data_IF_298539566357
#
_entry.id   IF_298539566357
#
_cell.length_a   1.000
_cell.length_b   1.000
_cell.length_c   1.000
_cell.angle_alpha   90.00
_cell.angle_beta   90.00
_cell.angle_gamma   90.00
#
_symmetry.space_group_name_H-M   'P 1'
#
loop_
_entity.id
_entity.type
_entity.pdbx_description
1 polymer ?
#
# COMPACT_ATOMS: atom_id res chain seq x y z
N UNK A 1 11.10 27.81 -20.54
CA UNK A 1 9.19 27.63 -20.19
C UNK A 1 8.71 26.20 -20.58
N UNK A 2 9.25 25.55 -21.54
CA UNK A 2 8.61 24.01 -21.77
C UNK A 2 8.66 23.10 -20.42
N UNK A 3 10.06 23.24 -19.96
CA UNK A 3 10.39 21.86 -19.02
C UNK A 3 9.74 22.33 -17.33
N UNK A 4 9.64 23.46 -17.01
CA UNK A 4 9.62 23.95 -15.84
C UNK A 4 7.75 23.73 -15.75
N UNK A 5 6.94 24.28 -16.79
CA UNK A 5 5.56 24.25 -16.54
C UNK A 5 5.59 22.38 -16.57
N UNK A 6 6.11 21.60 -17.21
CA UNK A 6 5.67 20.21 -16.89
C UNK A 6 6.00 19.41 -15.59
N UNK A 7 7.10 19.99 -15.01
CA UNK A 7 7.05 19.82 -13.70
C UNK A 7 5.88 20.41 -12.61
N UNK A 8 5.42 21.72 -12.74
CA UNK A 8 4.68 21.99 -11.89
C UNK A 8 3.68 21.55 -11.70
N UNK A 9 3.35 20.80 -12.99
CA UNK A 9 1.54 19.94 -13.62
C UNK A 9 2.02 18.79 -12.62
N UNK A 10 3.08 17.99 -12.67
CA UNK A 10 3.45 16.72 -12.33
C UNK A 10 3.40 16.97 -10.66
N UNK A 11 3.81 17.69 -9.82
CA UNK A 11 4.10 18.30 -8.50
C UNK A 11 3.01 18.11 -8.11
N UNK A 12 1.97 19.28 -8.67
CA UNK A 12 0.53 19.17 -7.61
C UNK A 12 -0.32 18.06 -8.15
N UNK A 13 -0.25 17.49 -9.21
CA UNK A 13 -0.65 16.04 -9.41
C UNK A 13 -0.07 15.20 -8.48
N UNK A 14 0.79 14.93 -8.33
CA UNK A 14 1.67 13.64 -7.65
C UNK A 14 1.19 14.49 -6.28
N UNK A 15 1.19 15.25 -5.60
CA UNK A 15 0.83 16.00 -4.27
C UNK A 15 -0.76 15.71 -4.13
N UNK A 16 -1.86 16.23 -5.29
CA UNK A 16 -2.74 15.58 -5.07
C UNK A 16 -3.18 14.38 -4.64
N UNK A 17 -2.07 12.92 -5.28
CA UNK A 17 -2.33 12.03 -5.16
C UNK A 17 -1.92 11.34 -3.79
N UNK A 18 -0.89 11.75 -3.27
CA UNK A 18 -0.21 11.68 -2.28
C UNK A 18 -1.19 11.68 -0.78
N UNK A 19 -1.03 12.85 -1.18
CA UNK A 19 -2.57 13.65 -0.74
C UNK A 19 -4.25 13.24 -0.48
N UNK A 20 -4.05 12.36 -1.21
CA UNK A 20 -4.93 11.19 -1.48
C UNK A 20 -5.20 10.21 -0.62
N UNK A 21 -4.03 9.25 -0.09
CA UNK A 21 -3.54 8.88 0.63
C UNK A 21 -4.17 8.72 2.07
N UNK A 22 -4.08 10.06 2.66
CA UNK A 22 -4.55 10.87 4.16
C UNK A 22 -6.27 10.78 4.09
N UNK A 23 -6.86 10.50 2.66
CA UNK A 23 -8.49 11.08 2.65
C UNK A 23 -9.34 9.93 3.29
N UNK A 24 -8.67 8.77 3.97
CA UNK A 24 -9.82 7.77 4.35
C UNK A 24 -9.31 7.76 5.93
N UNK A 25 -9.77 8.62 6.58
CA UNK A 25 -9.82 8.53 8.32
C UNK A 25 -8.81 7.75 9.25
N UNK A 26 -7.39 7.39 8.07
CA UNK A 26 -6.70 6.28 8.53
C UNK A 26 -6.03 6.19 7.66
N UNK A 27 -4.75 6.71 8.27
CA UNK A 27 -3.72 7.48 7.86
C UNK A 27 -3.55 8.99 7.81
N UNK A 28 -2.64 9.22 9.15
CA UNK A 28 -2.41 10.78 9.39
C UNK A 28 -1.12 10.82 8.94
N UNK A 29 -1.13 10.57 7.13
CA UNK A 29 0.25 10.77 6.83
C UNK A 29 0.96 12.13 6.50
N UNK A 30 -0.16 13.10 6.30
CA UNK A 30 0.14 14.78 5.67
C UNK A 30 0.03 15.12 7.11
N UNK A 31 1.46 15.80 7.17
CA UNK A 31 1.94 17.29 8.34
C UNK A 31 2.03 18.32 7.67
N UNK A 32 1.96 19.00 7.77
CA UNK A 32 2.15 20.70 7.05
C UNK A 32 3.22 20.98 6.20
N UNK A 33 3.90 19.90 6.10
CA UNK A 33 4.54 20.30 4.17
C UNK A 33 3.98 20.11 3.58
N UNK A 34 3.01 19.63 3.27
CA UNK A 34 2.30 19.58 1.63
C UNK A 34 2.05 21.29 1.44
N UNK A 35 1.92 21.90 2.34
CA UNK A 35 1.07 23.23 1.92
C UNK A 35 2.87 23.59 1.31
N UNK A 36 3.89 23.68 2.08
CA UNK A 36 5.58 23.98 2.09
C UNK A 36 5.70 23.61 0.45
N UNK A 37 6.10 22.20 0.27
CA UNK A 37 6.27 21.48 -0.91
C UNK A 37 5.41 22.31 -2.03
N UNK A 38 3.75 22.22 -2.36
CA UNK A 38 3.16 23.43 -3.28
C UNK A 38 3.63 24.97 -2.80
N UNK A 39 4.00 25.39 -1.39
CA UNK A 39 4.96 26.48 -1.87
C UNK A 39 6.23 27.02 -2.67
N UNK A 40 7.49 25.76 -2.35
CA UNK A 40 8.34 25.86 -2.57
C UNK A 40 8.96 25.63 -4.43
N UNK A 41 7.35 24.79 -4.82
CA UNK A 41 6.96 24.60 -6.34
C UNK A 41 6.93 26.18 -6.82
N UNK A 42 5.58 26.35 -6.01
CA UNK A 42 5.08 27.95 -6.79
C UNK A 42 6.30 29.00 -6.74
N UNK A 43 7.67 29.04 -6.15
CA UNK A 43 8.84 30.18 -5.43
C UNK A 43 9.99 29.56 -6.06
N UNK A 44 9.92 28.57 -7.00
CA UNK A 44 10.91 27.77 -7.45
C UNK A 44 12.12 27.65 -7.17
N UNK A 45 12.11 27.22 -6.06
CA UNK A 45 13.20 27.17 -4.84
C UNK A 45 13.81 25.55 -4.45
N UNK A 46 13.17 24.97 -5.29
CA UNK A 46 13.12 22.68 -5.39
C UNK A 46 14.16 22.47 -5.39
N UNK A 47 15.28 23.51 -6.07
CA UNK A 47 16.82 23.30 -6.27
C UNK A 47 17.52 22.96 -5.16
N UNK A 48 17.74 22.28 -4.19
CA UNK A 48 18.48 21.37 -3.63
C UNK A 48 18.36 19.93 -2.69
N UNK A 49 18.70 19.57 -3.50
CA UNK A 49 19.28 17.98 -3.08
C UNK A 49 19.49 16.75 -4.84
N UNK A 50 20.93 16.16 -3.97
CA UNK A 50 21.75 15.23 -5.30
C UNK A 50 20.76 14.27 -5.35
N UNK A 51 20.83 13.25 -6.80
CA UNK A 51 20.37 12.43 -7.98
C UNK A 51 20.38 10.71 -6.92
N UNK A 52 19.67 10.07 -7.10
CA UNK A 52 19.42 8.61 -6.88
C UNK A 52 18.30 8.01 -8.26
N UNK A 53 19.16 7.03 -8.73
CA UNK A 53 18.53 6.52 -9.73
C UNK A 53 17.45 5.27 -9.88
N UNK A 54 16.35 4.72 -10.05
CA UNK A 54 15.43 3.85 -10.07
C UNK A 54 15.36 3.26 -11.44
N UNK A 55 15.33 2.05 -10.97
CA UNK A 55 14.96 1.03 -12.06
C UNK A 55 13.43 0.63 -12.33
N UNK A 56 13.36 0.12 -13.66
CA UNK A 56 11.99 0.05 -14.03
C UNK A 56 11.41 -1.68 -14.03
N UNK A 57 9.79 -1.94 -13.40
CA UNK A 57 9.43 -2.97 -14.14
C UNK A 57 7.98 -3.16 -14.10
N UNK A 58 6.92 -3.04 -15.11
CA UNK A 58 5.90 -3.39 -14.76
C UNK A 58 5.41 -5.09 -15.43
N UNK A 59 4.82 -5.86 -14.85
CA UNK A 59 5.12 -7.13 -14.92
C UNK A 59 3.48 -7.85 -15.42
N UNK A 60 3.26 -8.81 -16.20
CA UNK A 60 2.43 -9.88 -16.10
C UNK A 60 2.71 -11.21 -15.27
N UNK A 61 1.81 -11.66 -14.81
CA UNK A 61 1.62 -12.79 -13.89
C UNK A 61 3.34 -13.54 -13.67
N UNK A 62 3.77 -13.61 -13.14
CA UNK A 62 5.40 -14.27 -13.00
C UNK A 62 5.17 -15.61 -11.83
N UNK A 63 3.95 -15.59 -11.05
CA UNK A 63 3.91 -17.15 -9.98
C UNK A 63 3.81 -18.22 -11.46
N UNK A 64 4.77 -19.09 -11.15
CA UNK A 64 4.63 -20.13 -11.59
C UNK A 64 3.47 -21.47 -11.15
N UNK A 65 3.17 -21.80 -12.09
CA UNK A 65 1.45 -22.75 -11.99
C UNK A 65 1.62 -23.47 -11.24
N UNK A 66 0.58 -23.56 -9.78
CA UNK A 66 0.47 -24.69 -8.71
C UNK A 66 0.97 -25.97 -8.91
N UNK A 67 1.09 -27.25 -8.48
CA UNK A 67 0.82 -28.64 -8.73
C UNK A 67 0.82 -28.91 -7.17
N UNK A 68 -0.31 -29.87 -7.06
CA UNK A 68 -0.97 -30.54 -5.86
C UNK A 68 -0.15 -31.47 -5.40
N UNK A 69 0.64 -31.62 -4.26
CA UNK A 69 0.95 -32.19 -3.36
C UNK A 69 0.94 -32.35 -2.02
N UNK A 70 2.25 -32.81 -1.14
CA UNK A 70 2.38 -32.76 0.25
C UNK A 70 3.75 -31.83 0.29
N UNK A 71 3.78 -30.39 1.11
CA UNK A 71 4.33 -29.68 1.06
C UNK A 71 4.36 -29.32 2.97
N UNK A 72 5.52 -29.46 3.23
CA UNK A 72 5.53 -28.91 4.83
C UNK A 72 4.69 -30.14 6.26
N UNK A 73 4.05 -31.19 4.86
CA UNK A 73 3.43 -31.96 6.06
C UNK A 73 1.89 -31.40 5.72
N UNK A 74 1.75 -30.64 5.00
CA UNK A 74 0.30 -30.39 4.77
C UNK A 74 -0.09 -30.66 3.24
N UNK A 75 -1.07 -31.51 3.25
CA UNK A 75 -1.69 -31.77 1.59
C UNK A 75 -2.47 -30.62 0.71
N UNK A 76 -1.71 -30.16 -0.44
CA UNK A 76 -2.67 -29.43 -1.15
C UNK A 76 -3.24 -29.81 -2.40
N UNK A 77 -4.62 -30.12 -2.88
CA UNK A 77 -5.15 -30.52 -3.51
C UNK A 77 -5.31 -29.77 -4.90
N UNK A 78 -5.59 -28.51 -4.69
CA UNK A 78 -5.95 -27.24 -5.62
C UNK A 78 -5.52 -25.93 -4.85
N UNK A 79 -5.29 -24.96 -5.83
CA UNK A 79 -5.17 -23.76 -5.33
C UNK A 79 -6.10 -23.05 -4.16
N UNK A 80 -7.27 -23.62 -4.40
CA UNK A 80 -8.37 -23.08 -3.69
C UNK A 80 -7.96 -23.58 -1.83
N UNK A 81 -7.32 -25.15 -2.20
CA UNK A 81 -6.80 -25.47 -0.56
C UNK A 81 -5.68 -24.95 0.08
N UNK A 82 -4.88 -24.04 -0.69
CA UNK A 82 -3.84 -23.22 -0.59
C UNK A 82 -4.35 -22.02 0.00
N UNK A 83 -4.92 -21.30 -0.76
CA UNK A 83 -5.41 -20.06 -0.44
C UNK A 83 -6.61 -20.62 1.23
N UNK A 84 -7.02 -21.23 1.35
CA UNK A 84 -7.65 -21.68 2.59
C UNK A 84 -6.74 -22.00 3.57
N UNK A 85 -5.58 -22.38 3.50
CA UNK A 85 -4.47 -22.72 4.16
C UNK A 85 -4.10 -21.15 4.32
N UNK A 86 -3.55 -20.12 3.78
CA UNK A 86 -3.04 -19.00 3.97
C UNK A 86 -4.13 -18.29 4.64
N UNK A 87 -5.54 -18.57 4.77
CA UNK A 87 -6.66 -17.66 5.59
C UNK A 87 -6.59 -18.40 6.68
N UNK A 88 -6.66 -19.63 6.97
CA UNK A 88 -6.43 -20.08 7.91
C UNK A 88 -5.04 -19.68 9.47
N UNK A 89 -3.92 -19.88 8.15
CA UNK A 89 -2.48 -19.47 9.22
C UNK A 89 -2.19 -18.00 9.38
N UNK A 90 -3.25 -16.86 8.70
CA UNK A 90 -3.29 -15.70 8.65
C UNK A 90 -4.55 -15.03 9.85
N UNK A 91 -5.61 -15.66 10.34
CA UNK A 91 -6.34 -15.43 11.02
C UNK A 91 -5.74 -16.14 12.78
N UNK A 92 -5.11 -17.28 12.50
CA UNK A 92 -4.37 -17.82 13.70
C UNK A 92 -3.31 -16.88 14.27
N UNK A 93 -2.75 -15.90 13.12
CA UNK A 93 -1.63 -14.57 13.08
C UNK A 93 -2.09 -13.90 14.39
N UNK A 94 -3.35 -13.39 13.15
CA UNK A 94 -3.95 -11.87 13.79
C UNK A 94 -4.25 -12.29 15.57
N UNK A 95 -4.73 -13.27 15.50
CA UNK A 95 -5.23 -14.03 16.80
C UNK A 95 -4.17 -13.41 18.27
N UNK A 96 -3.22 -13.17 17.61
CA UNK A 96 -1.81 -13.22 18.53
C UNK A 96 -1.85 -11.83 18.72
N UNK A 97 -1.50 -11.55 20.46
CA UNK A 97 -0.83 -10.36 20.42
C UNK A 97 0.58 -10.11 21.63
N UNK A 98 1.45 -9.12 21.49
CA UNK A 98 2.61 -9.11 22.14
C UNK A 98 2.53 -8.15 23.01
N UNK A 99 3.09 -7.62 24.31
CA UNK A 99 3.28 -6.83 24.90
C UNK A 99 3.89 -5.84 24.53
N UNK A 100 3.77 -4.00 24.15
CA UNK A 100 4.89 -3.09 23.72
C UNK A 100 4.49 -1.91 25.22
N UNK A 101 6.06 -1.07 25.04
CA UNK A 101 5.98 0.39 25.62
C UNK A 101 5.82 1.23 24.76
N UNK A 102 4.79 2.22 24.90
CA UNK A 102 4.48 3.09 23.82
C UNK A 102 5.35 4.34 24.24
N UNK A 103 5.19 5.39 23.18
CA UNK A 103 6.11 6.68 23.32
C UNK A 103 6.26 7.54 24.60
N UNK A 104 4.78 7.06 25.11
CA UNK A 104 4.59 7.84 26.48
C UNK A 104 5.15 6.71 27.96
N UNK A 105 5.86 5.80 27.40
CA UNK A 105 6.44 4.79 28.52
C UNK A 105 4.83 4.00 29.10
N UNK A 106 3.86 3.99 28.90
CA UNK A 106 2.99 2.63 28.92
C UNK A 106 2.83 1.23 28.52
N UNK A 107 2.28 0.63 28.96
CA UNK A 107 2.50 -0.90 28.73
C UNK A 107 1.18 -0.99 27.77
N UNK A 108 1.47 -1.13 26.65
CA UNK A 108 0.02 -1.70 25.53
C UNK A 108 0.62 -2.93 24.97
N UNK A 109 -1.13 -3.69 24.19
CA UNK A 109 -0.88 -5.10 23.85
C UNK A 109 -1.71 -4.44 22.57
N UNK A 110 -0.66 -5.23 21.55
CA UNK A 110 -0.85 -4.78 20.16
C UNK A 110 -0.99 -6.06 19.22
N UNK A 111 -0.83 -6.33 18.24
CA UNK A 111 -0.51 -7.74 17.31
C UNK A 111 0.69 -8.30 17.62
N UNK A 112 1.44 -9.25 17.82
CA UNK A 112 2.35 -9.94 17.89
C UNK A 112 3.21 -9.57 16.69
N UNK A 113 2.67 -9.53 15.38
CA UNK A 113 3.43 -9.79 14.08
C UNK A 113 3.29 -8.32 13.79
N UNK A 114 3.64 -7.17 13.90
CA UNK A 114 3.77 -5.79 13.45
C UNK A 114 4.74 -5.70 12.31
N UNK A 115 4.08 -5.18 11.41
CA UNK A 115 4.86 -5.03 9.70
C UNK A 115 5.64 -3.69 9.87
N UNK A 116 6.55 -3.29 8.90
CA UNK A 116 6.97 -2.09 8.22
C UNK A 116 6.17 -1.71 7.08
N UNK A 117 6.52 -0.78 6.46
CA UNK A 117 5.38 0.17 5.42
C UNK A 117 6.77 0.68 4.28
N UNK A 118 6.58 0.43 3.40
CA UNK A 118 7.75 1.32 2.39
C UNK A 118 6.79 1.76 1.20
N UNK A 119 6.82 3.05 0.48
CA UNK A 119 5.93 3.18 -0.44
C UNK A 119 6.89 3.71 -1.74
N UNK A 120 7.03 3.53 -2.42
CA UNK A 120 7.60 3.98 -3.26
C UNK A 120 7.06 4.38 -4.92
N UNK A 121 7.67 5.39 -5.63
CA UNK A 121 7.18 5.99 -6.43
C UNK A 121 7.91 5.40 -7.79
N UNK A 122 7.57 4.40 -8.79
CA UNK A 122 8.00 4.17 -9.88
C UNK A 122 7.61 5.28 -11.15
N UNK A 123 7.63 4.76 -12.20
CA UNK A 123 7.43 5.49 -13.29
C UNK A 123 6.58 6.41 -13.32
N UNK A 124 6.58 7.97 -13.55
CA UNK A 124 5.65 9.13 -13.87
C UNK A 124 5.47 9.30 -15.42
N UNK A 125 4.44 9.37 -15.84
CA UNK A 125 4.24 9.62 -17.33
C UNK A 125 3.15 11.07 -17.58
N UNK A 126 4.01 11.98 -18.56
CA UNK A 126 2.70 12.79 -18.83
C UNK A 126 2.24 12.68 -20.18
N UNK A 127 1.42 12.70 -20.88
CA UNK A 127 0.60 12.42 -22.10
C UNK A 127 1.75 11.31 -22.42
N UNK A 128 1.62 10.14 -21.75
CA UNK A 128 2.38 8.88 -21.97
C UNK A 128 3.82 8.97 -22.31
N UNK A 129 4.75 9.86 -22.02
CA UNK A 129 5.85 10.34 -21.37
C UNK A 129 6.88 10.51 -20.65
N UNK A 130 7.49 9.61 -20.32
CA UNK A 130 8.96 9.69 -19.45
C UNK A 130 9.18 10.44 -19.50
N UNK A 131 9.56 11.57 -17.85
CA UNK A 131 10.73 12.80 -18.11
C UNK A 131 11.62 12.61 -16.62
N UNK A 132 12.74 12.48 -16.71
CA UNK A 132 13.67 11.88 -16.53
C UNK A 132 14.13 12.91 -15.23
N UNK A 133 13.17 14.50 -15.67
CA UNK A 133 13.87 15.58 -14.30
C UNK A 133 12.43 15.85 -13.34
N UNK A 134 11.34 14.90 -13.81
CA UNK A 134 10.10 14.60 -13.26
C UNK A 134 10.11 13.26 -12.23
N UNK A 135 10.68 11.90 -12.51
CA UNK A 135 11.44 10.73 -12.17
C UNK A 135 12.00 10.92 -10.83
N UNK A 136 12.94 11.66 -10.95
CA UNK A 136 13.84 12.21 -10.19
C UNK A 136 13.21 13.24 -8.81
N UNK A 137 12.58 13.96 -9.38
CA UNK A 137 11.68 15.10 -8.05
C UNK A 137 10.48 14.18 -7.28
N UNK A 138 9.61 13.46 -7.89
CA UNK A 138 8.47 12.85 -7.62
C UNK A 138 8.53 11.91 -5.99
N UNK A 139 9.70 11.20 -6.57
CA UNK A 139 10.44 10.05 -5.28
C UNK A 139 10.10 11.31 -3.85
N UNK A 140 11.17 12.27 -3.76
CA UNK A 140 11.30 12.79 -2.90
C UNK A 140 10.21 13.61 -2.20
N UNK A 141 8.96 14.16 -2.93
CA UNK A 141 8.04 15.22 -2.91
C UNK A 141 7.13 13.87 -1.59
N UNK A 142 7.18 12.64 -2.41
CA UNK A 142 6.24 11.72 -2.27
C UNK A 142 6.61 10.99 -0.71
N UNK A 143 8.14 10.93 -1.00
CA UNK A 143 9.00 10.25 0.76
C UNK A 143 8.84 10.97 2.23
N UNK A 144 8.65 12.90 1.74
CA UNK A 144 8.61 13.63 2.42
C UNK A 144 7.13 13.48 3.07
N UNK A 145 6.28 13.11 2.30
CA UNK A 145 4.51 13.02 2.44
C UNK A 145 4.32 11.87 2.97
N UNK A 146 4.73 10.49 2.84
CA UNK A 146 4.85 9.52 3.51
C UNK A 146 5.11 9.19 5.25
N UNK A 147 4.18 9.26 6.22
CA UNK A 147 4.39 8.87 7.83
C UNK A 147 4.53 7.54 7.64
N UNK A 148 5.72 6.97 7.63
CA UNK A 148 5.41 5.65 8.61
C UNK A 148 4.58 5.24 9.70
N UNK A 149 3.89 4.06 9.50
CA UNK A 149 3.42 3.53 10.72
C UNK A 149 3.89 1.79 10.73
N UNK A 150 2.71 1.47 11.87
CA UNK A 150 3.11 0.12 11.74
C UNK A 150 1.93 -1.04 12.09
N UNK A 151 1.54 -1.98 11.93
CA UNK A 151 0.09 -2.69 11.69
C UNK A 151 0.80 -3.85 11.60
N UNK A 152 -0.49 -4.69 11.73
CA UNK A 152 -0.41 -5.88 11.82
C UNK A 152 -0.78 -6.57 9.91
N UNK A 153 -0.75 -7.99 9.73
CA UNK A 153 -0.81 -8.23 8.33
C UNK A 153 -2.11 -7.72 7.41
N UNK A 154 -1.82 -7.21 6.28
CA UNK A 154 -3.07 -6.74 5.65
C UNK A 154 -3.74 -7.08 5.16
N UNK A 155 -4.77 -6.45 4.75
CA UNK A 155 -5.98 -5.59 4.93
C UNK A 155 -5.49 -4.89 6.78
N UNK A 156 -5.11 -4.15 7.10
CA UNK A 156 -5.35 -3.85 8.69
C UNK A 156 -5.74 -2.40 9.10
N UNK A 157 -6.89 -2.21 9.72
CA UNK A 157 -7.34 -0.76 9.82
C UNK A 157 -6.59 -0.17 11.39
N UNK A 158 -5.79 -0.76 12.54
CA UNK A 158 -5.16 -0.64 13.51
C UNK A 158 -4.20 -2.04 14.35
N UNK A 159 -3.31 -1.17 15.00
CA UNK A 159 -2.12 -2.15 15.14
C UNK A 159 -3.09 -3.42 16.48
N UNK A 160 -3.85 -2.04 17.33
CA UNK A 160 -4.27 -2.24 18.41
C UNK A 160 -5.64 -3.44 17.68
N UNK A 161 -5.76 -4.67 18.16
CA UNK A 161 -7.03 -5.12 17.20
C UNK A 161 -8.49 -4.87 17.33
N UNK A 162 -8.13 -4.31 18.77
CA UNK A 162 -9.55 -3.90 19.26
C UNK A 162 -10.07 -2.96 18.33
N UNK A 163 -9.21 -2.34 17.55
CA UNK A 163 -9.72 -1.09 16.83
C UNK A 163 -9.42 -1.12 15.08
N UNK A 164 -9.07 -2.86 14.94
CA UNK A 164 -8.88 -3.34 13.60
C UNK A 164 -10.09 -3.83 12.59
N UNK A 165 -10.91 -2.83 12.34
CA UNK A 165 -12.29 -2.81 12.05
C UNK A 165 -12.58 -2.01 11.19
N UNK A 166 -13.56 -1.63 9.79
CA UNK A 166 -14.04 -0.80 9.35
C UNK A 166 -14.46 0.91 10.32
N UNK A 167 -14.59 1.07 11.56
CA UNK A 167 -15.17 2.32 12.04
C UNK A 167 -14.28 2.36 13.24
N UNK A 168 -13.06 2.13 13.54
CA UNK A 168 -12.46 1.96 14.58
C UNK A 168 -12.89 1.86 15.58
N UNK A 169 -13.66 1.15 15.83
CA UNK A 169 -14.11 0.94 17.09
C UNK A 169 -14.73 -0.27 17.66
N UNK A 170 -13.83 -0.70 18.92
CA UNK A 170 -14.33 -2.19 19.64
C UNK A 170 -15.57 -2.56 19.61
N UNK A 171 -16.69 -1.95 19.94
CA UNK A 171 -17.90 -2.30 20.14
C UNK A 171 -18.78 -1.92 19.02
N UNK A 172 -18.38 -1.32 17.61
CA UNK A 172 -19.00 -1.43 16.32
C UNK A 172 -18.24 -1.77 15.45
N UNK A 173 -17.64 -2.60 15.00
CA UNK A 173 -16.77 -2.96 13.59
C UNK A 173 -16.90 -2.57 12.49
N UNK A 174 -18.24 -1.87 12.03
CA UNK A 174 -18.91 -1.60 10.99
C UNK A 174 -19.05 -2.38 9.89
N UNK A 175 -18.87 -3.02 8.77
CA UNK A 175 -18.66 -3.50 8.04
C UNK A 175 -17.90 -4.54 7.89
N UNK A 176 -16.40 -4.66 8.05
CA UNK A 176 -15.25 -5.41 8.07
C UNK A 176 -14.49 -5.37 9.26
N UNK A 177 -14.42 -6.80 9.90
CA UNK A 177 -13.41 -6.57 11.16
C UNK A 177 -11.76 -7.64 10.83
N UNK A 178 -10.96 -6.75 10.28
CA UNK A 178 -10.19 -7.04 10.13
C UNK A 178 -8.93 -7.97 10.69
N UNK A 179 -9.23 -8.24 12.03
CA UNK A 179 -8.65 -9.18 12.65
C UNK A 179 -9.09 -11.02 12.29
N UNK A 180 -9.65 -10.54 10.81
CA UNK A 180 -9.85 -11.97 10.07
C UNK A 180 -9.57 -11.72 8.92
N UNK A 181 -9.43 -12.40 7.87
CA UNK A 181 -9.45 -12.40 6.19
C UNK A 181 -10.49 -12.25 5.52
N UNK A 182 -10.80 -11.52 4.78
CA UNK A 182 -11.61 -11.94 3.91
C UNK A 182 -12.06 -12.32 2.44
N UNK A 183 -10.75 -12.81 2.33
CA UNK A 183 -9.72 -13.41 0.94
C UNK A 183 -10.22 -14.34 0.75
N UNK A 184 -10.57 -15.19 -0.35
CA UNK A 184 -11.18 -15.83 -0.84
C UNK A 184 -10.55 -16.70 -1.90
N UNK A 185 -10.80 -17.91 -2.16
CA UNK A 185 -10.46 -18.49 -3.75
C UNK A 185 -10.56 -18.16 -4.74
N UNK A 186 -11.84 -17.21 -4.69
CA UNK A 186 -12.33 -16.83 -6.16
C UNK A 186 -11.80 -15.11 -6.20
N UNK A 187 -10.89 -14.96 -4.93
CA UNK A 187 -9.97 -13.64 -4.83
C UNK A 187 -9.12 -13.78 -5.65
N UNK A 188 -8.25 -15.02 -5.35
CA UNK A 188 -6.91 -15.27 -6.25
C UNK A 188 -7.01 -15.46 -7.75
N UNK A 189 -5.80 -14.48 -8.17
CA UNK A 189 -5.70 -14.84 -9.91
C UNK A 189 -4.59 -16.48 -9.96
N UNK A 190 -3.74 -15.92 -9.20
CA UNK A 190 -2.47 -17.25 -9.18
C UNK A 190 -1.75 -17.42 -7.79
N UNK A 191 -1.50 -18.64 -7.19
CA UNK A 191 -0.76 -19.03 -6.13
C UNK A 191 0.19 -20.37 -6.51
N UNK A 192 0.95 -19.96 -5.32
CA UNK A 192 2.20 -21.70 -5.69
C UNK A 192 2.38 -21.79 -3.67
N UNK A 193 3.19 -22.54 -3.78
CA UNK A 193 3.15 -23.29 -2.31
C UNK A 193 4.90 -23.72 -2.60
N UNK A 194 5.78 -23.29 -1.31
CA UNK A 194 7.03 -23.95 -1.54
C UNK A 194 7.75 -24.90 -0.03
N UNK A 195 7.96 -25.92 0.02
CA UNK A 195 8.35 -26.68 1.40
C UNK A 195 9.95 -25.82 1.59
N UNK A 196 10.17 -25.44 2.28
CA UNK A 196 11.62 -24.87 3.14
C UNK A 196 12.31 -25.61 3.29
N UNK A 197 11.79 -26.95 3.82
CA UNK A 197 12.91 -28.03 4.74
C UNK A 197 12.89 -27.97 5.70
N UNK A 198 12.53 -26.82 6.53
CA UNK A 198 12.99 -26.36 8.05
C UNK A 198 11.91 -26.69 8.42
N UNK A 199 10.44 -27.10 8.40
CA UNK A 199 9.30 -27.06 9.00
C UNK A 199 8.46 -25.51 8.71
N UNK A 200 8.59 -24.98 7.56
CA UNK A 200 8.00 -23.94 7.04
C UNK A 200 7.61 -24.18 5.72
N UNK A 201 6.71 -23.73 5.33
CA UNK A 201 6.15 -23.47 3.89
C UNK A 201 5.89 -22.47 3.31
N UNK A 202 6.24 -21.57 2.03
CA UNK A 202 6.11 -20.58 1.38
C UNK A 202 4.93 -20.45 0.83
N UNK A 203 4.21 -19.69 0.87
CA UNK A 203 3.09 -19.38 -0.11
C UNK A 203 3.04 -18.25 -0.86
N UNK A 204 3.34 -18.02 -2.31
CA UNK A 204 3.14 -16.88 -2.87
C UNK A 204 1.57 -16.76 -4.00
N UNK A 205 0.68 -15.67 -3.57
CA UNK A 205 -0.29 -15.31 -3.84
C UNK A 205 -0.49 -14.10 -4.70
N UNK A 206 -1.09 -13.54 -5.81
CA UNK A 206 -1.44 -12.86 -6.67
C UNK A 206 -2.77 -12.68 -6.54
N UNK A 207 -3.49 -11.48 -6.14
CA UNK A 207 -4.60 -11.57 -6.07
C UNK A 207 -5.38 -10.87 -7.38
N UNK A 208 -6.22 -11.02 -7.91
CA UNK A 208 -7.00 -10.64 -9.44
C UNK A 208 -7.08 -9.11 -9.56
N UNK A 209 -6.62 -8.60 -10.29
CA UNK A 209 -6.94 -7.19 -10.53
C UNK A 209 -8.16 -6.72 -9.86
N UNK A 210 -7.84 -5.03 -9.54
CA UNK A 210 -8.96 -4.62 -9.28
C UNK A 210 -8.51 -2.51 -10.06
N UNK A 211 -9.48 -2.10 -9.55
CA UNK A 211 -10.25 -0.76 -9.84
C UNK A 211 -10.84 0.27 -8.94
N UNK A 212 -10.29 0.65 -8.70
CA UNK A 212 -10.81 1.89 -7.23
C UNK A 212 -10.98 1.12 -6.01
N UNK A 213 -10.14 0.01 -5.68
CA UNK A 213 -10.16 -0.80 -4.92
C UNK A 213 -10.10 -0.59 -3.28
N UNK A 214 -11.71 -0.97 -2.53
CA UNK A 214 -11.92 -0.04 -0.94
C UNK A 214 -11.19 -1.30 -0.23
N UNK A 215 -10.83 -1.22 1.11
CA UNK A 215 -10.62 -2.24 2.26
C UNK A 215 -11.36 -3.57 1.98
N UNK A 216 -11.67 -4.48 2.28
CA UNK A 216 -12.46 -5.44 2.71
C UNK A 216 -13.60 -5.80 1.48
N UNK A 217 -13.65 -5.41 0.55
CA UNK A 217 -14.52 -5.05 -1.35
C UNK A 217 -14.25 -5.96 -1.71
N UNK A 218 -13.05 -5.83 -2.65
CA UNK A 218 -12.44 -6.62 -3.62
C UNK A 218 -11.60 -7.42 -3.46
N UNK A 219 -10.76 -7.90 -4.52
CA UNK A 219 -9.96 -9.14 -4.25
C UNK A 219 -8.46 -8.81 -4.35
N UNK A 220 -8.22 -6.74 -4.05
CA UNK A 220 -7.13 -6.33 -4.00
C UNK A 220 -7.52 -5.29 -2.60
N UNK A 221 -8.33 -5.22 -2.41
CA UNK A 221 -8.71 -4.86 -0.50
C UNK A 221 -9.03 -6.34 0.17
N UNK A 222 -9.19 -7.09 -0.24
CA UNK A 222 -8.98 -8.20 0.79
C UNK A 222 -8.02 -8.80 1.00
N UNK A 223 -6.60 -8.78 0.19
CA UNK A 223 -5.08 -8.88 0.43
C UNK A 223 -4.03 -7.81 0.79
N UNK A 224 -4.20 -6.30 0.30
CA UNK A 224 -3.26 -5.71 0.00
C UNK A 224 -4.20 -4.68 1.11
N UNK A 225 -3.30 -3.83 1.61
CA UNK A 225 -3.84 -2.26 1.99
C UNK A 225 -3.69 -1.11 1.26
N UNK A 226 -4.95 -1.10 0.31
CA UNK A 226 -5.38 -0.15 -0.66
C UNK A 226 -5.29 1.50 -0.52
N UNK A 227 -5.08 1.86 -1.56
CA UNK A 227 -5.32 3.36 -1.02
C UNK A 227 -6.47 4.18 -1.28
N UNK A 228 -7.75 3.31 -1.43
CA UNK A 228 -9.10 3.55 -1.38
C UNK A 228 -9.37 4.58 -1.75
N UNK A 229 -10.54 5.45 -0.91
CA UNK A 229 -11.57 6.26 -2.01
C UNK A 229 -10.33 8.20 -2.16
N UNK A 230 -9.75 8.42 -3.36
CA UNK A 230 -9.03 9.28 -3.54
C UNK A 230 -10.07 10.66 -3.88
N UNK A 231 -10.80 10.51 -4.41
CA UNK A 231 -11.93 11.66 -4.59
C UNK A 231 -12.07 13.08 -3.99
N UNK A 232 -12.26 12.78 -2.86
CA UNK A 232 -12.40 13.71 -1.66
C UNK A 232 -10.98 14.88 -1.64
N UNK A 233 -10.03 14.23 -1.24
CA UNK A 233 -8.67 14.78 -1.12
C UNK A 233 -8.29 15.27 -2.52
N UNK A 234 -8.65 14.93 -3.88
CA UNK A 234 -8.27 15.54 -5.32
C UNK A 234 -9.44 16.81 -5.42
N UNK A 235 -10.47 16.73 -4.81
CA UNK A 235 -11.28 17.90 -5.35
C UNK A 235 -11.06 18.74 -3.96
N UNK A 236 -10.50 18.56 -3.07
CA UNK A 236 -9.77 19.95 -1.86
C UNK A 236 -8.49 20.42 -2.69
N UNK A 237 -8.89 20.29 -3.82
CA UNK A 237 -7.08 21.04 -4.60
C UNK A 237 -8.02 22.28 -5.22
N UNK A 238 -7.62 23.31 -4.31
CA UNK A 238 -8.33 24.58 -5.37
C UNK A 238 -8.03 25.10 -6.41
N UNK A 239 -6.47 24.42 -6.80
CA UNK A 239 -5.71 24.76 -8.06
C UNK A 239 -6.28 24.03 -9.13
N UNK A 240 -6.60 22.59 -8.96
CA UNK A 240 -6.69 21.28 -9.61
C UNK A 240 -8.53 21.98 -10.70
N UNK A 241 -8.67 21.73 -11.63
CA UNK A 241 -10.09 21.48 -12.57
C UNK A 241 -10.03 20.78 -13.53
N UNK A 242 -11.06 20.34 -13.94
CA UNK A 242 -11.22 19.33 -15.48
C UNK A 242 -11.61 19.89 -16.75
N UNK A 243 -10.70 19.90 -17.61
CA UNK A 243 -11.46 20.29 -18.77
C UNK A 243 -12.68 20.16 -19.36
N UNK A 244 -12.70 18.67 -19.14
CA UNK A 244 -14.44 17.89 -19.21
C UNK A 244 -14.45 17.07 -18.13
N UNK A 245 -15.38 16.68 -17.55
CA UNK A 245 -15.69 15.25 -17.25
C UNK A 245 -15.36 16.13 -15.32
N UNK A 246 -15.55 14.63 -14.47
CA UNK A 246 -15.78 14.63 -13.13
C UNK A 246 -14.36 14.42 -12.51
N UNK A 247 -14.15 14.77 -11.18
CA UNK A 247 -12.74 14.06 -10.69
C UNK A 247 -12.88 12.26 -10.52
N UNK A 248 -14.18 11.81 -10.49
CA UNK A 248 -14.20 10.45 -10.35
C UNK A 248 -13.92 9.67 -11.75
N UNK A 249 -14.10 9.90 -13.05
CA UNK A 249 -14.14 9.94 -14.31
C UNK A 249 -12.82 9.93 -14.75
N UNK A 250 -11.98 10.97 -13.81
CA UNK A 250 -10.53 11.76 -14.64
C UNK A 250 -9.47 10.69 -13.64
N UNK A 251 -9.91 10.86 -12.22
CA UNK A 251 -8.88 10.10 -11.36
C UNK A 251 -8.95 8.34 -11.34
N UNK A 252 -8.45 7.84 -11.89
CA UNK A 252 -8.55 6.34 -11.70
C UNK A 252 -7.16 5.58 -11.27
N UNK A 253 -7.88 4.90 -10.33
CA UNK A 253 -6.57 4.06 -9.65
C UNK A 253 -6.97 2.42 -9.85
N UNK A 254 -5.71 1.66 -10.54
CA UNK A 254 -5.90 0.39 -11.07
C UNK A 254 -4.46 -0.29 -10.27
N UNK A 255 -5.08 -1.40 -9.72
CA UNK A 255 -4.18 -2.42 -8.87
C UNK A 255 -4.05 -4.04 -9.81
N UNK A 256 -2.32 -3.54 -10.48
CA UNK A 256 -2.33 -4.91 -10.94
C UNK A 256 -1.09 -5.74 -10.92
N UNK A 257 -0.58 -7.06 -10.50
CA UNK A 257 0.66 -7.56 -10.79
C UNK A 257 1.54 -7.85 -9.58
N UNK A 258 0.39 -6.73 -8.49
CA UNK A 258 1.00 -7.12 -6.85
C UNK A 258 1.01 -8.82 -6.46
N UNK A 259 1.70 -8.80 -5.50
CA UNK A 259 2.14 -10.10 -4.50
C UNK A 259 2.65 -10.08 -3.32
N UNK A 260 2.22 -11.46 -2.49
CA UNK A 260 2.38 -11.68 -1.19
C UNK A 260 3.38 -12.88 -0.88
N UNK A 261 4.15 -12.73 -0.06
CA UNK A 261 4.72 -13.82 0.30
C UNK A 261 5.06 -14.20 1.27
N UNK A 262 4.29 -15.46 1.92
CA UNK A 262 4.15 -15.43 3.17
C UNK A 262 4.19 -17.17 3.84
N UNK A 263 5.62 -16.88 4.64
CA UNK A 263 5.87 -17.77 5.25
C UNK A 263 5.52 -18.37 6.52
N UNK A 264 5.61 -19.47 6.94
CA UNK A 264 4.40 -20.16 7.78
C UNK A 264 5.04 -21.34 8.29
N UNK A 265 4.81 -21.12 9.81
CA UNK A 265 5.30 -22.47 10.39
C UNK A 265 4.34 -23.51 9.87
N UNK A 266 4.26 -24.73 9.69
CA UNK A 266 3.32 -25.81 9.66
C UNK A 266 2.76 -26.32 11.02
N UNK A 267 3.72 -26.24 11.99
CA UNK A 267 3.69 -27.03 13.14
C UNK A 267 2.93 -26.20 13.85
N UNK A 268 2.75 -24.79 13.59
CA UNK A 268 1.58 -24.24 14.40
C UNK A 268 0.24 -22.92 13.83
N UNK A 269 0.56 -23.37 12.49
CA UNK A 269 -0.15 -22.37 11.44
C UNK A 269 0.18 -20.67 11.85
N UNK A 270 1.01 -20.45 12.08
CA UNK A 270 1.73 -18.94 12.28
C UNK A 270 2.09 -18.60 11.21
N UNK A 271 2.02 -17.14 10.35
CA UNK A 271 2.84 -16.94 9.71
C UNK A 271 3.86 -15.81 10.38
N UNK A 272 5.07 -16.40 10.26
CA UNK A 272 6.58 -15.88 10.88
C UNK A 272 7.12 -14.69 9.94
N UNK A 273 6.92 -14.56 8.99
CA UNK A 273 7.48 -13.75 7.79
C UNK A 273 6.45 -13.21 6.79
N UNK A 274 6.72 -12.31 6.42
CA UNK A 274 5.40 -12.27 5.31
C UNK A 274 6.21 -10.81 4.58
N UNK A 275 6.19 -10.91 3.16
CA UNK A 275 6.26 -9.86 2.31
C UNK A 275 5.38 -9.46 1.05
N UNK A 276 4.48 -8.39 1.11
CA UNK A 276 3.22 -7.87 0.08
C UNK A 276 4.22 -6.62 -0.56
N UNK A 277 3.78 -6.96 -1.57
CA UNK A 277 4.06 -6.14 -2.51
C UNK A 277 3.11 -5.39 -3.63
N UNK A 278 2.24 -4.42 -3.03
CA UNK A 278 1.27 -3.47 -4.17
C UNK A 278 1.61 -2.88 -4.89
N UNK A 279 1.90 -3.38 -6.03
CA UNK A 279 1.62 -2.81 -8.01
C UNK A 279 -0.01 -1.72 -7.74
N UNK A 280 0.23 -0.56 -7.85
CA UNK A 280 -0.75 0.56 -8.07
C UNK A 280 -0.21 1.48 -9.21
N UNK A 281 -1.21 1.43 -10.63
CA UNK A 281 -1.20 2.47 -11.23
C UNK A 281 -2.29 3.78 -10.78
N UNK A 282 -1.71 4.55 -10.69
CA UNK A 282 -2.94 6.05 -10.49
C UNK A 282 -2.90 6.43 -11.87
N UNK A 283 -3.79 6.80 -12.38
CA UNK A 283 -4.20 8.21 -13.77
C UNK A 283 -4.96 9.40 -13.53
N UNK A 284 -4.56 10.28 -14.22
CA UNK A 284 -5.52 11.24 -14.57
C UNK A 284 -5.85 11.66 -15.85
N UNK A 285 -6.87 12.72 -16.18
CA UNK A 285 -7.09 12.67 -17.67
C UNK A 285 -7.40 14.07 -17.55
N UNK A 286 -7.38 15.38 -18.08
CA UNK A 286 -8.00 16.30 -18.76
C UNK A 286 -7.91 17.16 -17.23
N UNK A 287 -6.91 16.93 -16.63
CA UNK A 287 -6.29 18.12 -15.83
C UNK A 287 -6.00 19.56 -16.17
N UNK A 288 -7.15 20.67 -15.48
CA UNK A 288 -6.32 22.02 -15.79
C UNK A 288 -5.44 22.18 -14.41
N UNK A 289 -4.23 22.83 -14.46
CA UNK A 289 -3.34 23.26 -13.03
C UNK A 289 -3.19 24.69 -13.21
N UNK A 290 -3.77 26.04 -12.61
CA UNK A 290 -2.96 27.07 -13.36
C UNK A 290 -2.90 27.74 -14.48
N UNK A 291 -2.18 27.85 -15.51
CA UNK A 291 -1.51 28.14 -16.68
C UNK A 291 -1.51 26.89 -17.41
N UNK A 292 -1.51 25.51 -16.94
CA UNK A 292 -1.83 24.48 -17.65
C UNK A 292 -3.23 24.00 -18.22
N UNK A 293 -3.41 23.81 -18.82
CA UNK A 293 -4.66 23.22 -19.85
C UNK A 293 -4.54 22.06 -20.01
N UNK A 294 -6.08 20.84 -19.78
CA UNK A 294 -6.15 19.58 -20.22
C UNK A 294 -4.93 18.85 -20.66
N UNK A 295 -4.42 18.10 -19.67
CA UNK A 295 -3.58 17.46 -18.94
C UNK A 295 -3.42 16.09 -18.66
N UNK A 296 -3.32 14.92 -19.42
CA UNK A 296 -2.97 14.04 -18.39
C UNK A 296 -1.77 13.28 -17.78
N UNK A 297 -1.78 12.56 -16.73
CA UNK A 297 -0.25 12.08 -16.19
C UNK A 297 -0.92 10.75 -15.74
N UNK A 298 0.32 9.50 -15.74
CA UNK A 298 0.37 8.56 -14.85
C UNK A 298 0.81 8.67 -14.05
N UNK A 299 1.09 7.48 -12.78
CA UNK A 299 1.93 7.41 -11.98
C UNK A 299 1.90 6.10 -11.60
N UNK A 300 2.87 4.77 -11.38
CA UNK A 300 3.31 3.81 -10.83
C UNK A 300 3.60 3.35 -9.58
N UNK A 301 3.13 3.29 -8.43
CA UNK A 301 3.26 3.44 -7.02
C UNK A 301 3.55 1.66 -6.84
N UNK A 302 4.72 1.86 -6.00
CA UNK A 302 4.63 -0.11 -5.28
C UNK A 302 4.17 0.54 -4.07
N UNK A 303 3.52 -0.52 -3.00
CA UNK A 303 3.57 -0.34 -1.52
C UNK A 303 3.63 -1.80 -1.13
N UNK A 304 5.04 -1.81 0.11
CA UNK A 304 5.44 -2.67 0.61
C UNK A 304 5.54 -2.79 1.25
N UNK A 305 5.05 -3.92 2.34
CA UNK A 305 5.24 -4.34 3.47
C UNK A 305 5.99 -5.53 3.91
N UNK A 306 6.28 -5.10 4.58
CA UNK A 306 7.81 -6.46 5.18
C UNK A 306 7.16 -6.93 7.11
N UNK A 307 7.41 -7.98 7.04
CA UNK A 307 6.99 -8.60 8.83
C UNK A 307 8.16 -9.38 9.02
N UNK A 308 8.33 -9.91 9.76
CA UNK A 308 8.17 -8.95 11.16
C UNK A 308 9.08 -7.09 11.23
N UNK A 309 8.68 -6.71 11.94
CA UNK A 309 9.22 -4.94 11.60
C UNK A 309 10.57 -4.96 12.76
N UNK A 310 11.49 -4.49 12.38
CA UNK A 310 12.58 -4.00 13.16
C UNK A 310 12.40 -3.81 14.32
N UNK A 311 13.57 -3.67 15.23
CA UNK A 311 13.28 -2.63 16.76
C UNK A 311 13.43 -1.34 16.30
N UNK A 312 14.00 -1.02 15.26
CA UNK A 312 14.55 0.29 14.53
C UNK A 312 13.54 0.92 14.31
N UNK A 313 12.69 0.48 13.23
CA UNK A 313 11.68 0.75 12.66
C UNK A 313 10.29 1.21 13.42
N UNK A 314 9.55 -0.13 14.39
CA UNK A 314 9.17 0.01 15.88
C UNK A 314 9.65 1.83 16.35
N UNK A 315 10.59 2.04 16.96
CA UNK A 315 10.88 3.05 17.50
C UNK A 315 10.63 4.29 16.69
N UNK A 316 11.13 4.34 15.48
CA UNK A 316 11.20 5.03 14.37
C UNK A 316 9.53 5.61 13.99
N UNK A 317 8.93 4.55 13.61
CA UNK A 317 7.27 5.16 13.49
C UNK A 317 6.91 5.65 14.24
N UNK A 318 6.92 4.75 15.88
CA UNK A 318 5.92 4.86 16.30
C UNK A 318 6.24 4.73 18.23
N UNK A 319 7.19 5.24 18.12
CA UNK A 319 8.10 5.26 19.59
C UNK A 319 7.84 3.92 20.42
N UNK A 320 7.46 2.75 19.84
CA UNK A 320 6.99 1.67 20.39
C UNK A 320 8.41 0.48 20.81
N UNK A 321 8.46 0.15 21.93
CA UNK A 321 9.57 -0.92 22.08
C UNK A 321 8.65 -2.29 22.28
N UNK A 322 9.38 -3.53 21.97
CA UNK A 322 9.03 -4.61 22.45
C UNK A 322 9.15 -5.36 23.87
N UNK A 323 8.10 -5.00 24.60
CA UNK A 323 8.68 -5.32 25.91
C UNK A 323 9.74 -6.86 26.25
#
# INVERSE_FOLDING_TARGET
>A
MKKTIKAILCVVLVAAFVLSLAGCAKLNYVTNGTIQAIKEVQDGTWNQTDEGEGEDAGAATTIEPFVAGTYGGIEFADEASVVNYYVQAYNNTKSQTANYTDADGNAVSYYALLGEEDLQIGKVLIEGQENSVINNLVPTIVGGLFSKSTYGLPPCNNRDPLLDNSNGDASNPGQFDFRQSYFTPEDCQACNVVDNGDGTITITIQPKEGSMSMRGEDSQGRFFEVLGDIGATVDSISQLSWASGTTAENCLVNYSGGTGTIKIDTATNTVVEADYHMAVQVSVNHANVLVIKDKSASIDISYDMHYPASDEYLMEAKGITRA
#
